data_IF_531307014041
#
_entry.id   IF_531307014041
#
_cell.length_a   1.000
_cell.length_b   1.000
_cell.length_c   1.000
_cell.angle_alpha   90.00
_cell.angle_beta   90.00
_cell.angle_gamma   90.00
#
_symmetry.space_group_name_H-M   'P 1'
#
loop_
_entity.id
_entity.type
_entity.pdbx_description
1 polymer ?
#
# COMPACT_ATOMS: atom_id res chain seq x y z
N UNK A 1 0.54 19.23 -6.22
CA UNK A 1 0.48 17.90 -6.10
C UNK A 1 0.19 17.63 -4.28
N UNK A 2 -0.34 16.31 -4.25
CA UNK A 2 -1.65 16.38 -2.48
C UNK A 2 -0.48 16.14 -1.79
N UNK A 3 -0.27 16.92 -0.58
CA UNK A 3 0.75 16.61 0.28
C UNK A 3 0.63 15.03 0.95
N UNK A 4 1.69 14.54 1.67
CA UNK A 4 1.42 13.29 2.38
C UNK A 4 0.56 13.34 3.73
N UNK A 5 0.43 14.20 4.22
CA UNK A 5 -0.82 14.59 5.35
C UNK A 5 -1.93 14.81 4.97
N UNK A 6 -2.12 15.15 3.51
CA UNK A 6 -3.45 15.52 3.30
C UNK A 6 -3.93 14.16 2.64
N UNK A 7 -2.93 13.45 2.01
CA UNK A 7 -3.76 11.80 2.06
C UNK A 7 -3.67 10.83 2.70
N UNK A 8 -3.27 10.95 3.79
CA UNK A 8 -3.46 10.28 5.14
C UNK A 8 -4.77 10.94 6.00
N UNK A 9 -5.16 12.08 5.61
CA UNK A 9 -6.15 13.10 6.37
C UNK A 9 -7.49 12.24 5.81
N UNK A 10 -7.48 12.04 4.06
CA UNK A 10 -8.14 11.74 3.40
C UNK A 10 -8.53 10.07 3.82
N UNK A 11 -7.60 9.23 4.12
CA UNK A 11 -7.61 7.79 4.20
C UNK A 11 -8.44 7.66 5.74
N UNK A 12 -8.05 8.16 6.35
CA UNK A 12 -8.82 8.54 7.91
C UNK A 12 -10.43 8.95 7.65
N UNK A 13 -10.56 10.04 6.70
CA UNK A 13 -12.11 10.39 6.45
C UNK A 13 -12.81 9.01 5.72
N UNK A 14 -12.42 8.12 4.64
CA UNK A 14 -12.76 6.92 4.00
C UNK A 14 -13.79 6.16 5.71
N UNK A 15 -12.59 6.15 6.52
CA UNK A 15 -12.99 4.87 7.57
C UNK A 15 -14.24 5.58 8.64
N UNK A 16 -15.32 5.58 8.13
CA UNK A 16 -16.43 5.90 8.63
C UNK A 16 -16.89 4.52 9.01
N UNK A 17 -17.89 4.09 10.22
CA UNK A 17 -18.69 3.60 10.76
C UNK A 17 -20.08 3.17 9.75
N UNK A 18 -20.28 2.19 9.57
CA UNK A 18 -21.88 2.15 8.62
C UNK A 18 -21.44 2.88 7.29
N UNK A 19 -20.97 3.03 7.16
CA UNK A 19 -19.91 3.36 5.62
C UNK A 19 -18.84 2.51 4.88
N UNK A 20 -18.92 1.56 4.86
CA UNK A 20 -17.13 1.17 4.62
C UNK A 20 -16.84 1.12 3.56
N UNK A 21 -15.70 1.86 3.27
CA UNK A 21 -14.75 1.81 2.20
C UNK A 21 -14.42 0.84 1.84
N UNK A 22 -14.24 0.21 -0.12
CA UNK A 22 -13.52 -0.75 -0.33
C UNK A 22 -11.92 -0.59 -0.94
N UNK A 23 -10.66 -0.85 -0.68
CA UNK A 23 -9.30 -0.71 -0.99
C UNK A 23 -9.56 -1.76 -1.30
N UNK A 24 -9.28 -1.89 -2.52
CA UNK A 24 -8.28 -2.98 -3.45
C UNK A 24 -6.80 -3.45 -2.92
N UNK A 25 -6.45 -5.03 -2.81
CA UNK A 25 -4.79 -4.88 -2.52
C UNK A 25 -4.24 -5.20 -3.62
N UNK A 26 -3.03 -4.28 -3.95
CA UNK A 26 -2.73 -4.30 -5.19
C UNK A 26 -1.14 -5.04 -4.62
N UNK A 27 -0.32 -5.37 -5.62
CA UNK A 27 1.11 -5.48 -5.34
C UNK A 27 2.17 -4.61 -6.42
N UNK A 28 1.87 -4.20 -7.31
CA UNK A 28 2.65 -3.74 -8.04
C UNK A 28 2.14 -2.40 -8.84
N UNK A 29 2.88 -1.41 -9.51
CA UNK A 29 2.24 -0.13 -10.23
C UNK A 29 1.10 -0.47 -11.02
N UNK A 30 1.31 -1.60 -11.91
CA UNK A 30 0.05 -2.64 -12.90
C UNK A 30 -0.88 -2.37 -12.22
N UNK A 31 -1.27 -2.93 -11.26
CA UNK A 31 -2.51 -3.36 -10.07
C UNK A 31 -3.07 -2.54 -9.36
N UNK A 32 -1.73 -0.85 -8.99
CA UNK A 32 -2.79 -0.06 -8.58
C UNK A 32 -3.13 0.64 -9.62
N UNK A 33 -2.52 0.80 -11.14
CA UNK A 33 -3.42 1.69 -11.31
C UNK A 33 -4.51 1.40 -12.17
N UNK A 34 -4.63 -0.42 -12.42
CA UNK A 34 -6.04 -0.70 -12.64
C UNK A 34 -7.04 -0.34 -11.45
N UNK A 35 -6.73 -0.41 -10.72
CA UNK A 35 -7.64 -0.28 -9.46
C UNK A 35 -7.91 1.31 -9.64
N UNK A 36 -6.84 2.23 -9.55
CA UNK A 36 -7.25 3.83 -9.71
C UNK A 36 -7.91 4.21 -10.70
N UNK A 37 -7.77 3.73 -12.03
CA UNK A 37 -9.07 3.70 -12.64
C UNK A 37 -9.92 3.20 -12.75
N UNK A 38 -9.90 1.79 -11.89
CA UNK A 38 -11.65 1.38 -11.55
C UNK A 38 -12.30 2.27 -10.67
N UNK A 39 -11.68 3.45 -9.71
CA UNK A 39 -12.36 4.56 -9.33
C UNK A 39 -12.27 4.27 -7.71
N UNK A 40 -11.87 3.41 -7.56
CA UNK A 40 -11.19 3.54 -5.98
C UNK A 40 -11.14 4.29 -5.09
N UNK A 41 -11.40 4.47 -4.16
CA UNK A 41 -11.07 6.01 -3.28
C UNK A 41 -9.38 5.87 -2.68
N UNK A 42 -8.72 4.78 -2.41
CA UNK A 42 -7.89 4.08 -1.75
C UNK A 42 -7.22 2.96 -2.20
N UNK A 43 -5.96 2.68 -1.78
CA UNK A 43 -5.33 1.53 -2.23
C UNK A 43 -4.65 0.73 -1.00
N UNK A 44 -4.68 -0.87 -0.65
CA UNK A 44 -3.58 -1.55 0.41
C UNK A 44 -2.54 -2.08 -0.39
N UNK A 45 -1.37 -2.04 -0.07
CA UNK A 45 -0.28 -3.49 -0.67
C UNK A 45 -0.54 -4.03 0.92
N UNK A 46 -0.49 -5.47 -0.26
CA UNK A 46 -0.14 -6.98 0.62
C UNK A 46 1.22 -7.16 0.22
N UNK A 47 2.10 -7.96 1.64
CA UNK A 47 3.15 -8.32 1.83
C UNK A 47 2.89 -9.42 1.23
N UNK A 48 2.03 -10.51 1.43
CA UNK A 48 2.19 -11.73 0.30
C UNK A 48 2.09 -11.34 -0.90
N UNK A 49 1.05 -10.95 -1.90
CA UNK A 49 1.39 -10.70 -3.15
C UNK A 49 2.62 -10.15 -3.37
N UNK A 50 3.22 -9.21 -2.88
CA UNK A 50 4.44 -8.30 -3.20
C UNK A 50 5.47 -9.39 -3.29
N UNK A 51 5.64 -10.23 -2.31
CA UNK A 51 6.43 -11.37 -2.46
C UNK A 51 6.70 -12.35 -3.27
N UNK A 52 5.32 -13.19 -3.36
CA UNK A 52 5.32 -13.91 -4.67
C UNK A 52 5.21 -13.07 -5.62
N UNK A 53 4.95 -11.51 -6.11
CA UNK A 53 5.65 -11.32 -7.24
C UNK A 53 6.82 -11.26 -7.98
N UNK A 54 7.44 -10.94 -6.57
CA UNK A 54 9.11 -11.25 -6.97
C UNK A 54 9.63 -12.26 -6.63
N UNK A 55 9.00 -13.37 -6.79
CA UNK A 55 9.85 -14.70 -6.57
C UNK A 55 10.37 -15.56 -5.20
N UNK A 56 9.87 -14.24 -3.92
CA UNK A 56 10.23 -14.26 -2.71
C UNK A 56 9.17 -15.16 -1.93
N UNK A 57 9.60 -16.11 -0.59
CA UNK A 57 8.76 -16.50 0.54
C UNK A 57 7.43 -15.43 1.21
N UNK A 58 6.48 -15.56 1.52
CA UNK A 58 6.02 -14.72 2.57
C UNK A 58 6.09 -15.10 3.82
N UNK A 59 5.97 -14.42 5.06
CA UNK A 59 7.03 -14.35 6.47
C UNK A 59 7.53 -13.72 6.19
N UNK A 60 8.18 -12.69 6.11
CA UNK A 60 9.74 -11.44 5.93
C UNK A 60 10.74 -12.27 4.85
N UNK A 61 10.25 -13.17 3.79
CA UNK A 61 11.37 -13.56 2.78
C UNK A 61 11.55 -12.40 2.17
N UNK A 62 11.23 -11.16 2.33
CA UNK A 62 10.98 -10.43 1.48
C UNK A 62 12.03 -9.28 2.18
N UNK A 63 13.53 -8.51 1.64
CA UNK A 63 14.03 -7.33 2.78
C UNK A 63 12.74 -6.04 2.99
N UNK A 64 13.03 -5.45 3.82
CA UNK A 64 12.50 -4.54 4.20
C UNK A 64 12.63 -3.07 3.05
N UNK A 65 14.06 -3.15 2.71
CA UNK A 65 14.18 -2.37 1.20
C UNK A 65 13.43 -2.77 -0.21
N UNK A 66 13.11 -4.29 -0.65
CA UNK A 66 12.20 -4.43 -1.22
C UNK A 66 11.39 -4.24 -1.16
N UNK A 67 10.83 -4.27 0.36
CA UNK A 67 9.10 -3.38 0.08
C UNK A 67 8.74 -1.96 -0.17
N UNK A 68 10.17 -1.53 0.55
CA UNK A 68 9.93 0.15 0.19
C UNK A 68 10.03 0.40 -0.94
N UNK A 69 11.20 -0.22 -1.94
CA UNK A 69 11.00 -0.21 -3.21
C UNK A 69 10.00 -0.39 -3.92
N UNK A 70 9.28 -1.20 -3.70
CA UNK A 70 7.35 -1.70 -4.26
C UNK A 70 6.93 -0.28 -3.89
N UNK A 71 6.72 -0.16 -2.72
CA UNK A 71 5.78 0.93 -2.26
C UNK A 71 6.33 2.22 -2.85
N UNK A 72 7.61 2.47 -3.34
CA UNK A 72 7.81 3.77 -3.92
C UNK A 72 7.26 3.92 -5.01
N UNK A 73 7.41 2.38 -5.91
CA UNK A 73 6.82 2.11 -7.41
C UNK A 73 5.14 2.60 -7.44
N UNK A 74 4.25 2.07 -6.23
CA UNK A 74 3.21 1.88 -6.59
C UNK A 74 2.40 3.15 -5.97
N UNK A 75 3.26 4.48 -4.96
CA UNK A 75 2.77 5.21 -4.50
C UNK A 75 2.95 6.76 -5.60
N UNK A 76 4.25 6.39 -6.58
CA UNK A 76 4.61 7.49 -7.69
C UNK A 76 3.40 7.27 -8.68
N UNK A 77 2.78 5.99 -8.95
CA UNK A 77 1.47 5.54 -9.99
C UNK A 77 0.61 6.45 -10.20
N UNK A 78 -0.18 6.32 -8.72
CA UNK A 78 -1.14 6.74 -8.19
C UNK A 78 -1.46 8.06 -7.22
N UNK A 79 -2.13 8.73 -7.38
CA UNK A 79 -2.61 9.84 -6.48
C UNK A 79 -3.27 9.58 -5.42
N UNK A 80 -4.40 8.89 -5.21
CA UNK A 80 -4.94 8.11 -4.20
C UNK A 80 -4.15 7.64 -3.05
N UNK A 81 -4.80 8.26 -1.66
CA UNK A 81 -3.89 7.13 -0.45
C UNK A 81 -3.62 5.73 -0.70
N UNK A 82 -2.50 5.07 0.32
CA UNK A 82 -2.28 4.00 0.03
C UNK A 82 -1.73 3.37 1.29
N UNK A 83 -2.40 2.57 1.97
CA UNK A 83 -2.04 1.80 3.17
C UNK A 83 -1.26 0.87 2.37
N UNK A 84 0.04 0.39 3.75
CA UNK A 84 0.94 -0.72 3.21
C UNK A 84 1.38 -1.67 4.45
N UNK A 85 0.60 -2.55 4.30
CA UNK A 85 0.87 -4.27 5.32
C UNK A 85 3.28 -3.87 5.24
N UNK A 86 2.50 -3.98 6.59
CA UNK A 86 4.40 -4.14 6.80
C UNK A 86 4.88 -5.59 7.98
N UNK A 87 3.98 -6.42 8.00
CA UNK A 87 3.39 -7.42 8.58
C UNK A 87 4.00 -7.56 10.25
N UNK A 88 4.70 -7.90 10.78
CA UNK A 88 5.33 -7.13 12.75
C UNK A 88 6.21 -6.30 12.43
N UNK A 89 6.75 -5.73 11.10
CA UNK A 89 7.60 -4.29 10.86
C UNK A 89 8.83 -4.62 10.50
N UNK A 90 9.40 -5.80 10.25
CA UNK A 90 10.63 -5.87 10.00
C UNK A 90 11.73 -6.22 10.96
N UNK A 91 11.44 -6.15 12.41
CA UNK A 91 12.41 -6.25 12.98
C UNK A 91 12.81 -4.21 13.92
N UNK A 92 12.36 -3.51 12.94
CA UNK A 92 12.10 -2.14 12.94
C UNK A 92 11.29 -1.46 14.16
N UNK A 93 12.25 -0.40 14.91
CA UNK A 93 11.59 0.23 15.57
C UNK A 93 10.29 1.68 15.25
N UNK A 94 9.17 1.84 16.01
CA UNK A 94 8.69 2.79 15.42
C UNK A 94 9.19 4.10 15.31
N UNK A 95 9.98 4.50 15.92
CA UNK A 95 10.94 5.61 15.35
C UNK A 95 12.13 5.46 14.38
N UNK A 96 12.18 4.10 13.76
CA UNK A 96 13.38 3.97 12.56
C UNK A 96 12.57 4.81 11.00
#
# INVERSE_FOLDING_TARGET
MTSINDKATTLLQLHQPGNPVILPTVWDAWSANLAAEGGFAALTVGSHPVADSIGKPDNEGMSFEELLTRVAQITAAVDVPVSVDIESGYGQTPND
#
